data_IF_935668228286
#
_entry.id   IF_935668228286
#
_cell.length_a   1.000
_cell.length_b   1.000
_cell.length_c   1.000
_cell.angle_alpha   90.00
_cell.angle_beta   90.00
_cell.angle_gamma   90.00
#
_symmetry.space_group_name_H-M   'P 1'
#
loop_
_entity.id
_entity.type
_entity.pdbx_description
1 polymer ?
#
# COMPACT_ATOMS: atom_id res chain seq x y z
N UNK A 1 -6.55 -11.36 -9.73
CA UNK A 1 -6.65 -12.08 -9.35
C UNK A 1 -5.34 -12.02 -8.06
N UNK A 2 -4.30 -12.03 -8.25
CA UNK A 2 -2.86 -11.87 -7.19
C UNK A 2 -3.69 -10.63 -6.73
N UNK A 3 -3.59 -9.52 -7.65
CA UNK A 3 -4.19 -7.40 -7.47
C UNK A 3 -4.96 -7.67 -6.22
N UNK A 4 -5.99 -7.90 -6.29
CA UNK A 4 -6.71 -8.21 -5.20
C UNK A 4 -6.56 -8.58 -4.04
N UNK A 5 -5.90 -9.76 -4.04
CA UNK A 5 -5.77 -10.26 -2.75
C UNK A 5 -4.45 -9.84 -2.15
N UNK A 6 -3.15 -9.12 -3.15
CA UNK A 6 -2.51 -8.01 -2.13
C UNK A 6 -2.91 -7.12 -1.63
N UNK A 7 -3.91 -6.03 -2.38
CA UNK A 7 -4.50 -4.77 -2.00
C UNK A 7 -4.93 -5.16 -0.72
N UNK A 8 -5.83 -6.44 -0.35
CA UNK A 8 -6.80 -6.47 0.79
C UNK A 8 -5.72 -7.05 2.13
N UNK A 9 -4.33 -7.85 1.57
CA UNK A 9 -3.58 -7.91 2.61
C UNK A 9 -2.84 -6.46 3.04
N UNK A 10 -2.47 -5.49 2.36
CA UNK A 10 -2.05 -4.27 2.35
C UNK A 10 -2.87 -3.91 3.40
N UNK A 11 -4.08 -3.41 2.89
CA UNK A 11 -4.98 -2.45 3.77
C UNK A 11 -5.26 -2.75 5.14
N UNK A 12 -5.28 -4.68 5.00
CA UNK A 12 -5.07 -5.48 6.53
C UNK A 12 -4.03 -4.67 7.26
N UNK A 13 -2.96 -5.16 6.47
CA UNK A 13 -1.73 -4.45 7.23
C UNK A 13 -1.09 -2.74 7.82
N UNK A 14 -1.76 -2.14 7.06
CA UNK A 14 -2.31 -0.75 7.23
C UNK A 14 -3.36 -0.71 8.75
N UNK A 15 -4.86 -1.10 8.29
CA UNK A 15 -5.53 -1.17 9.41
C UNK A 15 -4.83 -1.72 10.66
N UNK A 16 -3.92 -2.68 10.43
CA UNK A 16 -3.23 -3.09 12.04
C UNK A 16 -2.30 -2.21 12.85
N UNK A 17 -1.42 -1.45 11.56
CA UNK A 17 -0.20 -0.80 12.29
C UNK A 17 -1.18 0.58 12.91
N UNK A 18 -2.03 1.23 12.16
CA UNK A 18 -3.02 1.90 12.96
C UNK A 18 -3.65 1.77 14.25
N UNK A 19 -3.94 0.69 14.41
CA UNK A 19 -4.78 0.39 15.50
C UNK A 19 -3.65 0.11 16.24
N UNK A 20 -2.64 -0.61 16.13
CA UNK A 20 -1.43 -0.81 17.36
C UNK A 20 -0.77 0.72 18.02
N UNK A 21 -0.97 1.76 16.36
CA UNK A 21 -0.63 3.16 17.08
C UNK A 21 -2.02 3.89 17.92
N UNK A 22 -2.89 3.61 17.92
CA UNK A 22 -3.82 3.71 18.26
C UNK A 22 -4.88 5.27 17.55
N UNK A 23 -4.80 5.25 16.31
CA UNK A 23 -4.41 6.07 15.13
C UNK A 23 -6.09 5.76 14.60
N UNK A 24 -6.93 7.46 14.41
CA UNK A 24 -7.89 6.78 13.84
C UNK A 24 -8.11 7.24 12.38
N UNK A 25 -6.59 7.66 12.20
CA UNK A 25 -6.69 7.62 10.12
C UNK A 25 -5.45 7.63 10.29
N UNK A 26 -5.00 7.56 8.71
CA UNK A 26 -3.61 7.22 8.45
C UNK A 26 -3.54 8.58 7.31
N UNK A 27 -2.52 9.43 7.58
CA UNK A 27 -2.53 10.74 6.42
C UNK A 27 -1.39 10.38 5.21
N UNK A 28 -0.71 9.01 5.57
CA UNK A 28 0.31 9.02 4.13
C UNK A 28 0.70 7.81 4.38
N UNK A 29 0.34 6.90 2.73
CA UNK A 29 1.18 5.49 2.96
C UNK A 29 1.98 5.37 2.14
N UNK A 30 2.95 4.70 2.38
CA UNK A 30 4.63 4.78 1.12
C UNK A 30 4.18 2.94 0.88
N UNK A 31 4.92 2.32 -0.41
CA UNK A 31 4.31 1.15 -0.86
C UNK A 31 5.79 1.10 -1.86
N UNK A 32 5.94 -0.37 -2.06
CA UNK A 32 7.03 -0.78 -2.72
C UNK A 32 6.36 -1.25 -3.75
N UNK A 33 6.38 -1.34 -5.04
CA UNK A 33 5.89 -2.29 -5.81
C UNK A 33 7.12 -3.03 -6.50
N UNK A 34 7.26 -4.18 -6.44
CA UNK A 34 8.64 -5.06 -6.72
C UNK A 34 8.68 -4.79 -8.62
N UNK A 35 9.94 -4.96 -9.11
CA UNK A 35 10.16 -5.42 -10.78
C UNK A 35 9.58 -5.74 -11.18
N UNK A 36 9.01 -6.76 -10.83
CA UNK A 36 7.96 -8.12 -11.30
C UNK A 36 6.39 -8.02 -10.52
N UNK A 37 6.20 -7.25 -10.58
CA UNK A 37 4.72 -7.36 -10.00
C UNK A 37 3.54 -7.49 -10.70
N UNK A 38 3.63 -6.76 -12.06
CA UNK A 38 3.14 -6.39 -13.51
C UNK A 38 1.96 -5.45 -13.06
N UNK A 39 2.53 -5.08 -12.20
CA UNK A 39 1.29 -3.65 -12.11
C UNK A 39 1.85 -2.22 -12.05
N UNK A 40 0.99 -1.39 -12.93
CA UNK A 40 2.03 0.06 -13.03
C UNK A 40 1.49 0.92 -11.89
N UNK A 41 2.37 1.94 -11.50
CA UNK A 41 2.11 2.67 -10.41
C UNK A 41 0.85 3.32 -10.64
N UNK A 42 0.44 4.24 -11.91
CA UNK A 42 -0.84 4.45 -12.04
C UNK A 42 -1.99 3.88 -11.67
N UNK A 43 -2.20 2.36 -12.23
CA UNK A 43 -2.94 1.37 -12.51
C UNK A 43 -2.71 1.25 -10.86
N UNK A 44 -2.24 1.13 -10.29
CA UNK A 44 -2.45 0.78 -8.48
C UNK A 44 -2.56 1.79 -7.95
N UNK A 45 -2.41 2.97 -8.09
CA UNK A 45 -3.30 3.92 -7.42
C UNK A 45 -4.68 4.30 -7.40
N UNK A 46 -5.28 3.88 -8.99
CA UNK A 46 -6.55 4.10 -9.00
C UNK A 46 -7.30 2.75 -8.34
N UNK A 47 -6.44 1.60 -7.98
CA UNK A 47 -7.46 0.65 -6.83
C UNK A 47 -7.01 1.09 -5.62
N UNK A 48 -6.23 1.72 -5.57
CA UNK A 48 -5.73 1.93 -3.95
C UNK A 48 -6.79 2.87 -3.97
N UNK A 49 -6.87 3.81 -4.44
CA UNK A 49 -7.10 5.14 -4.15
C UNK A 49 -8.97 4.93 -3.51
N UNK A 50 -9.59 3.95 -4.48
CA UNK A 50 -11.23 3.21 -4.83
C UNK A 50 -11.20 2.45 -3.45
N UNK A 51 -9.86 1.40 -3.21
CA UNK A 51 -10.12 0.10 -1.66
C UNK A 51 -10.02 1.21 -0.70
N UNK A 52 -9.97 1.93 -0.20
CA UNK A 52 -9.50 3.06 0.69
C UNK A 52 -10.63 3.79 1.50
N UNK A 53 -11.86 3.74 0.46
CA UNK A 53 -12.83 4.80 0.78
C UNK A 53 -13.51 3.84 2.02
N UNK A 54 -13.74 4.35 2.84
CA UNK A 54 -14.26 3.97 4.12
C UNK A 54 -13.63 3.82 5.27
N UNK A 55 -12.39 3.46 5.15
CA UNK A 55 -11.28 2.91 5.84
C UNK A 55 -10.46 4.07 6.89
N UNK A 56 -9.76 4.02 7.36
CA UNK A 56 -9.09 4.25 8.13
C UNK A 56 -7.58 5.33 7.44
N UNK A 57 -7.35 4.43 5.78
CA UNK A 57 -6.84 5.30 5.08
C UNK A 57 -7.48 6.68 4.18
N UNK A 58 -8.56 6.50 4.50
CA UNK A 58 -9.49 7.43 3.66
C UNK A 58 -8.76 8.81 3.36
N UNK A 59 -8.42 8.89 1.83
CA UNK A 59 -7.91 10.42 2.39
C UNK A 59 -6.19 10.60 2.30
N UNK A 60 -5.59 9.37 2.37
CA UNK A 60 -4.08 9.51 2.75
C UNK A 60 -3.91 9.59 1.48
N UNK A 61 -2.41 10.39 1.52
CA UNK A 61 -1.27 10.45 0.81
C UNK A 61 -0.77 9.04 0.05
N UNK A 62 -0.85 8.38 -1.29
CA UNK A 62 0.35 7.40 -1.33
C UNK A 62 1.19 8.40 -2.15
N UNK A 63 2.50 7.29 -1.42
CA UNK A 63 3.80 7.17 -2.14
C UNK A 63 4.17 5.91 -2.50
N UNK A 64 4.67 5.63 -4.19
CA UNK A 64 4.85 4.70 -4.54
C UNK A 64 6.38 4.73 -4.80
N UNK A 65 7.34 3.80 -4.71
CA UNK A 65 8.26 3.49 -4.70
C UNK A 65 8.73 1.94 -5.45
N UNK A 66 9.12 2.60 -6.67
CA UNK A 66 8.88 1.50 -7.72
C UNK A 66 10.68 0.87 -7.74
N UNK A 67 10.81 -0.36 -7.46
CA UNK A 67 12.29 -1.21 -7.70
C UNK A 67 12.08 -1.68 -8.85
N UNK A 68 13.70 -1.76 -9.04
CA UNK A 68 14.15 -2.23 -10.48
C UNK A 68 14.65 -3.23 -10.44
N UNK A 69 15.42 -3.66 -9.39
CA UNK A 69 15.77 -5.01 -8.57
C UNK A 69 14.87 -6.46 -9.06
N UNK A 70 15.50 -7.09 -10.53
CA UNK A 70 14.06 -8.27 -10.85
C UNK A 70 15.00 -9.36 -10.13
N UNK A 71 16.22 -9.34 -9.34
CA UNK A 71 16.62 -10.60 -8.60
C UNK A 71 16.08 -10.40 -7.10
N UNK A 72 15.57 -9.19 -6.85
CA UNK A 72 14.99 -8.92 -5.36
C UNK A 72 14.09 -10.61 -4.99
N UNK A 73 14.23 -11.23 -3.99
CA UNK A 73 12.78 -12.27 -3.67
C UNK A 73 11.99 -11.65 -3.29
N UNK A 74 11.85 -10.37 -3.55
CA UNK A 74 9.98 -9.59 -3.33
C UNK A 74 9.67 -8.78 -4.71
N UNK A 75 10.57 -9.70 -6.11
CA UNK A 75 10.41 -8.56 -7.15
C UNK A 75 8.98 -8.43 -7.27
N UNK A 76 8.10 -9.71 -6.96
CA UNK A 76 6.72 -9.43 -7.71
C UNK A 76 5.42 -9.41 -6.44
N UNK A 77 5.63 -9.03 -5.47
CA UNK A 77 5.56 -8.52 -4.22
C UNK A 77 4.90 -6.86 -4.29
N UNK A 78 3.86 -6.39 -3.97
CA UNK A 78 3.31 -5.17 -3.60
C UNK A 78 3.55 -5.04 -1.60
N UNK A 79 4.89 -4.68 -1.51
CA UNK A 79 4.85 -4.08 -0.07
C UNK A 79 4.56 -2.58 0.67
N UNK A 80 4.07 -2.95 1.97
CA UNK A 80 3.80 -1.60 2.67
C UNK A 80 5.42 -1.14 3.27
N UNK A 81 5.85 -0.08 2.86
CA UNK A 81 6.88 0.55 3.13
C UNK A 81 6.54 1.22 4.54
N UNK A 82 5.45 1.70 4.62
CA UNK A 82 5.59 2.52 6.11
C UNK A 82 3.97 3.81 5.93
N UNK A 83 3.83 4.08 7.30
CA UNK A 83 2.42 5.04 7.31
C UNK A 83 2.92 6.33 8.10
N UNK A 84 1.98 6.88 7.84
CA UNK A 84 2.46 8.04 8.77
C UNK A 84 0.90 8.90 8.96
N UNK A 85 1.20 8.50 10.68
CA UNK A 85 0.01 8.90 11.86
C UNK A 85 -0.09 10.47 11.31
N UNK A 86 -1.52 11.20 11.75
CA UNK A 86 -1.24 12.68 11.56
C UNK A 86 -0.74 13.22 13.02
N UNK A 87 -0.67 14.13 13.40
CA UNK A 87 -0.57 14.52 14.72
C UNK A 87 -1.13 15.44 15.76
#
# INVERSE_FOLDING_TARGET
MHEFSLMADLLRKIEQLARDAKAERVAAVTVKLGALCHITPDHFREHFEAAIVGTVAEGATLDIELSEDRDDPNAQDILLGSIEIPV
#
